data_IF_283103594973
#
_entry.id   IF_283103594973
#
_cell.length_a   1.000
_cell.length_b   1.000
_cell.length_c   1.000
_cell.angle_alpha   90.00
_cell.angle_beta   90.00
_cell.angle_gamma   90.00
#
_symmetry.space_group_name_H-M   'P 1'
#
loop_
_entity.id
_entity.type
_entity.pdbx_description
1 polymer ?
#
# COMPACT_ATOMS: atom_id res chain seq x y z
N UNK A 1 -0.13 -19.89 10.47
CA UNK A 1 -0.95 -18.84 10.40
C UNK A 1 0.86 -17.82 9.60
N UNK A 2 0.31 -16.76 9.29
CA UNK A 2 1.44 -15.95 7.88
C UNK A 2 0.91 -14.35 8.48
N UNK A 3 2.33 -14.14 8.90
CA UNK A 3 2.08 -11.81 9.20
C UNK A 3 2.21 -11.72 8.53
N UNK A 4 0.92 -10.73 8.08
CA UNK A 4 0.29 -9.24 6.67
C UNK A 4 1.06 -8.32 7.01
N UNK A 5 1.60 -7.74 6.25
CA UNK A 5 1.96 -6.33 6.57
C UNK A 5 1.49 -5.69 4.98
N UNK A 6 1.01 -4.24 5.24
CA UNK A 6 0.86 -3.44 4.17
C UNK A 6 1.50 -1.98 4.40
N UNK A 7 2.09 -2.25 2.71
CA UNK A 7 3.14 -1.17 2.90
C UNK A 7 2.13 0.34 2.67
N UNK A 8 2.36 1.76 2.78
CA UNK A 8 1.50 2.08 2.44
C UNK A 8 2.62 3.86 2.26
N UNK A 9 2.50 4.42 1.25
CA UNK A 9 2.71 5.93 1.56
C UNK A 9 1.40 6.72 1.89
N UNK A 10 1.70 7.43 3.33
CA UNK A 10 1.03 8.20 3.75
C UNK A 10 -0.56 6.91 4.02
N UNK A 11 -1.39 7.41 3.53
CA UNK A 11 -3.12 6.58 3.55
C UNK A 11 -3.43 5.69 2.10
N UNK A 12 -2.27 5.83 1.30
CA UNK A 12 -2.11 5.02 0.20
C UNK A 12 -1.50 4.04 -0.28
N UNK A 13 -2.46 2.44 -0.14
CA UNK A 13 -1.58 1.42 0.02
C UNK A 13 -0.65 1.09 -1.10
N UNK A 14 0.54 0.02 -1.27
CA UNK A 14 1.09 0.54 -2.24
C UNK A 14 1.59 -1.51 -2.51
N UNK A 15 1.80 -2.13 -1.47
CA UNK A 15 1.89 -3.16 -1.11
C UNK A 15 1.69 -4.10 -0.43
N UNK A 16 1.68 -5.56 -0.63
CA UNK A 16 1.31 -6.46 0.53
C UNK A 16 2.27 -7.14 0.45
N UNK A 17 2.96 -7.25 1.92
CA UNK A 17 3.76 -8.55 2.06
C UNK A 17 3.41 -9.85 3.23
N UNK A 18 3.67 -11.30 3.01
CA UNK A 18 3.14 -11.90 4.04
C UNK A 18 4.55 -12.65 4.17
N UNK A 19 4.61 -12.86 5.75
CA UNK A 19 5.36 -13.43 6.29
C UNK A 19 6.79 -12.90 6.18
N UNK A 20 8.05 -13.29 6.79
CA UNK A 20 9.56 -12.77 6.92
C UNK A 20 10.58 -13.44 5.97
N UNK A 21 11.24 -12.56 5.99
CA UNK A 21 12.76 -12.68 5.77
C UNK A 21 12.79 -13.32 3.87
N UNK A 22 13.22 -14.12 3.57
CA UNK A 22 13.72 -14.26 2.24
C UNK A 22 12.31 -15.37 1.24
N UNK A 23 11.39 -15.85 2.69
CA UNK A 23 10.59 -16.77 2.30
C UNK A 23 9.19 -15.85 2.00
N UNK A 24 9.45 -14.21 2.17
CA UNK A 24 8.09 -13.61 2.40
C UNK A 24 7.30 -13.41 1.15
N UNK A 25 5.93 -13.57 0.90
CA UNK A 25 5.77 -13.26 -0.14
C UNK A 25 5.32 -11.68 -0.50
N UNK A 26 6.11 -11.08 -1.30
CA UNK A 26 5.62 -9.89 -1.52
C UNK A 26 4.48 -9.42 -2.95
N UNK A 27 3.80 -9.16 -2.72
CA UNK A 27 3.05 -8.10 -3.78
C UNK A 27 2.28 -6.59 -4.31
N UNK A 28 2.60 -6.68 -5.20
CA UNK A 28 2.29 -4.86 -5.48
C UNK A 28 0.95 -4.76 -5.89
N UNK A 29 0.57 -3.61 -5.97
CA UNK A 29 -1.19 -3.27 -5.92
C UNK A 29 -1.09 -2.90 -7.20
N UNK A 30 -2.18 -3.06 -8.21
CA UNK A 30 -2.79 -2.16 -9.69
C UNK A 30 -1.87 -1.05 -9.82
N UNK A 31 -1.66 -0.81 -11.34
CA UNK A 31 -0.42 0.38 -10.91
C UNK A 31 -1.93 1.76 -10.75
N UNK A 32 -2.74 1.68 -10.65
CA UNK A 32 -3.20 3.01 -10.47
C UNK A 32 -3.12 3.55 -9.07
N UNK A 33 -2.59 2.53 -8.08
CA UNK A 33 -2.28 3.11 -6.67
C UNK A 33 -0.49 3.66 -7.11
N UNK A 34 0.21 3.45 -7.83
CA UNK A 34 1.46 4.16 -7.71
C UNK A 34 1.48 5.62 -8.07
N UNK A 35 0.25 5.56 -9.12
CA UNK A 35 -0.02 6.36 -9.66
C UNK A 35 -0.92 7.66 -8.47
N UNK A 36 -1.87 6.91 -7.71
CA UNK A 36 -2.33 7.54 -7.01
C UNK A 36 -1.08 8.67 -5.83
N UNK A 37 -0.41 7.41 -5.91
CA UNK A 37 1.01 7.86 -5.02
C UNK A 37 1.74 9.65 -5.56
N UNK A 38 1.72 9.07 -6.58
CA UNK A 38 2.58 10.01 -7.34
C UNK A 38 2.24 11.46 -7.55
N UNK A 39 0.85 11.11 -8.16
CA UNK A 39 -0.25 12.58 -8.22
C UNK A 39 -0.50 13.51 -7.04
N UNK A 40 -0.51 12.56 -5.18
CA UNK A 40 -0.64 13.13 -4.10
C UNK A 40 0.91 14.05 -3.76
N UNK A 41 1.84 13.35 -4.02
CA UNK A 41 3.26 13.93 -3.79
C UNK A 41 4.21 14.77 -4.65
N UNK A 42 3.27 14.70 -6.13
CA UNK A 42 3.93 15.85 -7.22
C UNK A 42 2.99 16.82 -6.34
N UNK A 43 1.78 16.83 -6.00
CA UNK A 43 0.90 17.86 -5.25
C UNK A 43 1.18 18.72 -4.16
N UNK A 44 2.00 18.11 -2.97
CA UNK A 44 2.46 18.92 -1.93
C UNK A 44 3.89 19.13 -2.48
N UNK A 45 4.21 19.03 -3.54
CA UNK A 45 5.76 19.81 -4.01
C UNK A 45 6.81 18.58 -3.53
N UNK A 46 6.44 17.66 -3.06
CA UNK A 46 7.49 16.76 -2.25
C UNK A 46 8.62 16.14 -3.90
N UNK A 47 9.16 17.39 -4.19
CA UNK A 47 10.01 17.11 -5.03
C UNK A 47 11.34 16.97 -4.00
N UNK A 48 11.84 16.86 -3.42
CA UNK A 48 13.03 16.58 -2.57
C UNK A 48 12.56 15.33 -1.89
N UNK A 49 13.03 14.20 -3.17
CA UNK A 49 13.05 12.69 -3.02
C UNK A 49 13.06 12.02 -1.39
N UNK A 50 13.81 12.82 -0.44
CA UNK A 50 13.80 12.20 0.72
C UNK A 50 12.54 12.69 1.43
N UNK A 51 12.15 14.05 1.02
CA UNK A 51 10.30 14.33 1.69
C UNK A 51 9.37 12.57 1.26
N UNK A 52 9.61 12.54 -0.04
CA UNK A 52 9.15 11.55 -0.97
C UNK A 52 8.94 9.92 0.10
N UNK A 53 10.29 9.71 0.03
CA UNK A 53 10.39 8.82 0.91
C UNK A 53 10.36 8.13 2.24
N UNK A 54 10.23 9.69 3.13
CA UNK A 54 10.21 9.77 4.23
C UNK A 54 8.86 9.48 4.71
N UNK A 55 7.71 9.87 4.26
CA UNK A 55 6.42 9.21 4.31
C UNK A 55 5.78 7.70 3.90
N UNK A 56 6.82 7.00 3.48
CA UNK A 56 6.68 5.57 3.49
C UNK A 56 6.30 5.01 4.67
N UNK A 57 5.12 4.02 5.09
CA UNK A 57 5.17 3.12 6.67
C UNK A 57 4.41 1.32 6.04
N UNK A 58 4.89 0.73 7.13
CA UNK A 58 4.36 -0.38 7.34
C UNK A 58 3.24 -0.08 8.10
N UNK A 59 2.24 -0.77 7.98
CA UNK A 59 1.15 -1.34 8.85
C UNK A 59 1.58 -1.97 9.85
N UNK A 60 1.06 -1.89 11.15
CA UNK A 60 1.17 -3.00 12.27
C UNK A 60 0.79 -4.85 11.95
N UNK A 61 1.92 -5.19 11.81
CA UNK A 61 1.09 -7.11 11.23
C UNK A 61 0.11 -7.52 11.72
N UNK A 62 -0.94 -8.07 10.75
CA UNK A 62 -1.89 -8.86 11.50
C UNK A 62 -1.49 -10.39 10.99
N UNK A 63 -1.77 -11.57 11.98
CA UNK A 63 -1.68 -12.88 11.69
C UNK A 63 -3.25 -12.94 11.19
N UNK A 64 -3.11 -14.03 10.17
CA UNK A 64 -3.87 -14.93 9.49
C UNK A 64 -3.64 -16.31 9.22
N UNK A 65 -4.75 -16.66 9.20
CA UNK A 65 -4.55 -18.60 9.14
C UNK A 65 -4.25 -18.89 7.35
N UNK A 66 -3.63 -19.30 7.21
CA UNK A 66 -3.14 -19.79 5.55
C UNK A 66 -2.09 -19.82 5.60
N UNK A 67 -2.25 -20.06 3.79
CA UNK A 67 -1.04 -20.48 2.44
C UNK A 67 -0.55 -18.75 2.28
N UNK A 68 0.77 -18.36 2.31
CA UNK A 68 1.28 -16.89 2.41
C UNK A 68 0.83 -16.44 1.11
N UNK A 69 0.90 -17.12 -0.22
CA UNK A 69 0.50 -16.68 -1.60
C UNK A 69 -1.18 -16.76 -1.37
N UNK A 70 -1.61 -17.86 -1.27
CA UNK A 70 -3.27 -17.12 -0.86
C UNK A 70 -3.75 -16.28 -0.22
N UNK A 71 -3.19 -16.07 1.08
CA UNK A 71 -3.12 -14.87 1.65
C UNK A 71 -2.93 -13.54 1.02
N UNK A 72 -1.64 -13.57 0.35
CA UNK A 72 -1.39 -12.24 -0.39
C UNK A 72 -2.53 -11.87 -1.62
N UNK A 73 -2.34 -12.56 -2.18
CA UNK A 73 -3.36 -12.43 -3.77
C UNK A 73 -4.80 -11.86 -3.17
N UNK A 74 -5.51 -12.70 -1.80
CA UNK A 74 -6.73 -12.07 -1.05
C UNK A 74 -6.45 -10.78 -0.82
N UNK A 75 -5.60 -10.58 0.21
CA UNK A 75 -5.42 -9.04 0.14
C UNK A 75 -4.74 -8.27 -0.69
N UNK A 76 -4.64 -8.44 -2.11
CA UNK A 76 -4.62 -7.45 -3.01
C UNK A 76 -5.83 -7.15 -3.46
N UNK A 77 -6.78 -8.55 -3.74
CA UNK A 77 -8.07 -8.21 -4.39
C UNK A 77 -8.43 -7.61 -3.76
N UNK A 78 -8.56 -7.66 -1.58
CA UNK A 78 -9.36 -6.37 -0.99
C UNK A 78 -8.93 -5.47 -1.11
N UNK A 79 -7.94 -5.05 -0.89
CA UNK A 79 -7.05 -4.04 -1.20
C UNK A 79 -7.74 -2.83 -2.27
N UNK A 80 -7.70 -3.66 -3.46
CA UNK A 80 -7.96 -3.08 -4.91
C UNK A 80 -9.48 -3.25 -5.25
N UNK A 81 -10.92 -3.70 -4.43
CA UNK A 81 -12.12 -3.25 -4.47
C UNK A 81 -12.29 -2.60 -2.86
N UNK A 82 -11.45 -1.76 -2.37
CA UNK A 82 -11.98 -1.36 -0.62
C UNK A 82 -11.57 -0.16 -1.25
N UNK A 83 -10.01 0.16 -2.04
CA UNK A 83 -9.77 1.35 -2.28
C UNK A 83 -10.24 1.92 -4.25
N UNK A 84 -11.20 1.94 -4.72
CA UNK A 84 -11.79 2.11 -5.50
C UNK A 84 -11.10 3.49 -6.49
N UNK A 85 -12.00 3.80 -7.57
CA UNK A 85 -11.19 5.10 -8.21
C UNK A 85 -11.60 6.14 -7.58
N UNK A 86 -12.96 6.60 -7.05
CA UNK A 86 -13.15 7.66 -5.82
C UNK A 86 -12.69 7.72 -4.64
N UNK A 87 -12.51 6.71 -4.02
CA UNK A 87 -11.67 6.76 -2.51
C UNK A 87 -9.83 6.90 -2.99
N UNK A 88 -9.26 6.51 -4.07
CA UNK A 88 -8.14 7.40 -4.66
C UNK A 88 -7.95 8.72 -5.26
N UNK A 89 -9.03 9.47 -5.52
CA UNK A 89 -9.14 10.90 -6.13
C UNK A 89 -9.14 11.51 -4.67
N UNK A 90 -10.33 11.05 -3.63
CA UNK A 90 -10.45 11.53 -2.42
C UNK A 90 -8.93 11.66 -1.90
N UNK A 91 -8.00 10.40 -1.62
CA UNK A 91 -6.98 10.48 -0.56
C UNK A 91 -6.09 11.50 -1.72
N UNK A 92 -6.35 11.58 -2.83
CA UNK A 92 -5.26 12.28 -3.79
C UNK A 92 -5.54 13.75 -3.57
N UNK A 93 -6.89 14.45 -3.12
CA UNK A 93 -7.03 15.33 -2.94
C UNK A 93 -6.80 15.70 -1.58
N UNK A 94 -6.96 15.16 -1.15
CA UNK A 94 -6.50 15.36 0.84
C UNK A 94 -4.84 15.07 0.41
N UNK A 95 -4.13 15.31 -0.11
CA UNK A 95 -3.01 15.03 -0.27
C UNK A 95 -2.22 13.42 0.19
N UNK A 96 -2.93 12.43 0.10
CA UNK A 96 -2.53 11.06 0.64
C UNK A 96 -2.83 10.77 2.08
N UNK A 97 -3.91 11.98 2.41
CA UNK A 97 -4.37 10.94 3.83
C UNK A 97 -5.73 11.13 3.65
N UNK A 98 -5.95 9.73 4.76
CA UNK A 98 -7.50 9.54 5.09
C UNK A 98 -8.71 10.52 6.30
#
# INVERSE_FOLDING_TARGET
>A
MAEVTIVYWRDIPAQVIVGKGRRGTKKILDERFEQAIDRAAMKVGAKDADAYLAEWRKADPISIEGEAAEIADAEVQRLEQEYDQERLKALIANDGWA
#
